data_IF_955809122799
#
_entry.id   IF_955809122799
#
_cell.length_a   1.000
_cell.length_b   1.000
_cell.length_c   1.000
_cell.angle_alpha   90.00
_cell.angle_beta   90.00
_cell.angle_gamma   90.00
#
_symmetry.space_group_name_H-M   'P 1'
#
loop_
_entity.id
_entity.type
_entity.pdbx_description
1 polymer ?
#
# COMPACT_ATOMS: atom_id res chain seq x y z
N UNK A 1 -14.43 -18.46 -5.31
CA UNK A 1 -13.58 -17.32 -5.26
C UNK A 1 -13.50 -16.57 -3.96
N UNK A 2 -12.51 -16.48 -3.45
CA UNK A 2 -12.21 -15.77 -2.35
C UNK A 2 -12.90 -14.51 -2.81
N UNK A 3 -13.93 -13.94 -1.85
CA UNK A 3 -13.83 -12.55 -2.01
C UNK A 3 -12.61 -12.09 -0.91
N UNK A 4 -11.98 -11.33 -1.59
CA UNK A 4 -11.35 -10.36 -0.76
C UNK A 4 -12.37 -9.43 -0.30
N UNK A 5 -12.18 -8.98 0.73
CA UNK A 5 -12.65 -7.78 1.91
C UNK A 5 -12.76 -6.61 0.83
N UNK A 6 -13.79 -5.97 0.76
CA UNK A 6 -14.03 -4.74 0.08
C UNK A 6 -12.23 -3.43 0.46
N UNK A 7 -12.02 -3.36 1.18
CA UNK A 7 -11.20 -2.34 1.59
C UNK A 7 -9.47 -2.97 0.99
N UNK A 8 -9.56 -4.46 1.00
CA UNK A 8 -8.14 -5.17 0.08
C UNK A 8 -8.31 -5.07 -1.10
N UNK A 9 -9.63 -5.30 -1.62
CA UNK A 9 -10.06 -4.59 -3.36
C UNK A 9 -9.39 -3.39 -3.24
N UNK A 10 -10.15 -2.93 -2.51
CA UNK A 10 -9.21 -1.37 -3.08
C UNK A 10 -8.12 -0.96 -2.74
N UNK A 11 -7.56 -1.51 -1.70
CA UNK A 11 -6.11 -1.29 -1.59
C UNK A 11 -5.08 -1.67 -2.91
N UNK A 12 -5.78 -2.96 -3.61
CA UNK A 12 -4.88 -3.71 -4.97
C UNK A 12 -5.25 -3.11 -6.22
N UNK A 13 -6.62 -2.04 -6.17
CA UNK A 13 -6.85 -1.12 -7.03
C UNK A 13 -5.83 0.16 -6.93
N UNK A 14 -5.87 0.39 -6.05
CA UNK A 14 -4.95 1.63 -5.22
C UNK A 14 -3.49 0.96 -5.54
N UNK A 15 -2.84 0.19 -5.64
CA UNK A 15 -1.50 -0.40 -5.77
C UNK A 15 -1.24 -0.32 -7.66
N UNK A 16 -2.42 -0.64 -8.24
CA UNK A 16 -2.23 -0.58 -9.95
C UNK A 16 -1.77 0.40 -9.77
N UNK A 17 -2.85 1.86 -9.28
CA UNK A 17 -2.75 2.69 -9.77
C UNK A 17 -1.40 3.21 -9.72
N UNK A 18 -0.64 3.44 -8.52
CA UNK A 18 0.58 3.84 -7.96
C UNK A 18 1.82 3.24 -9.20
N UNK A 19 1.51 1.72 -9.32
CA UNK A 19 2.18 1.17 -10.03
C UNK A 19 2.13 1.58 -11.64
N UNK A 20 1.15 2.04 -12.13
CA UNK A 20 0.65 2.99 -13.45
C UNK A 20 1.53 3.93 -13.62
N UNK A 21 0.62 4.77 -12.18
CA UNK A 21 1.70 6.04 -12.44
C UNK A 21 3.24 6.05 -12.38
N UNK A 22 3.65 5.39 -12.13
CA UNK A 22 5.58 5.54 -12.63
C UNK A 22 5.86 4.59 -13.53
N UNK A 23 4.85 4.04 -14.11
CA UNK A 23 5.27 2.89 -15.51
C UNK A 23 6.01 2.15 -14.94
N UNK A 24 5.49 1.96 -13.74
CA UNK A 24 5.98 0.08 -13.37
C UNK A 24 5.07 -0.87 -14.15
N UNK A 25 5.54 -1.89 -14.93
CA UNK A 25 4.28 -2.91 -15.40
C UNK A 25 3.53 -3.89 -14.64
N UNK A 26 3.95 -3.98 -13.73
CA UNK A 26 3.53 -5.02 -12.31
C UNK A 26 3.08 -3.77 -10.77
N UNK A 27 2.23 -4.35 -10.29
CA UNK A 27 2.09 -3.83 -9.17
C UNK A 27 3.12 -4.95 -7.82
N UNK A 28 4.30 -4.19 -7.22
CA UNK A 28 4.77 -5.09 -6.08
C UNK A 28 3.76 -4.79 -4.48
N UNK A 29 4.69 -5.34 -3.95
CA UNK A 29 4.12 -5.56 -2.66
C UNK A 29 4.35 -3.97 -2.15
N UNK A 30 5.27 -3.29 -2.40
CA UNK A 30 5.46 -2.20 -1.83
C UNK A 30 4.78 -1.18 -2.91
N UNK A 31 3.73 -1.03 -4.03
CA UNK A 31 2.95 -0.47 -4.21
C UNK A 31 1.53 -0.99 -3.22
N UNK A 32 1.32 -1.94 -2.93
CA UNK A 32 0.32 -2.66 -1.76
C UNK A 32 0.24 -2.13 -0.60
N UNK A 33 1.69 -2.50 0.19
CA UNK A 33 1.84 -1.60 1.73
C UNK A 33 1.57 -0.15 1.51
N UNK A 34 2.00 0.87 0.17
CA UNK A 34 1.85 2.26 0.29
C UNK A 34 0.04 2.48 0.22
N UNK A 35 -0.46 1.62 -0.42
CA UNK A 35 -1.73 1.83 -0.22
C UNK A 35 -2.83 1.44 0.95
N UNK A 36 -2.09 0.29 1.79
CA UNK A 36 -2.46 -0.55 2.71
C UNK A 36 -2.00 0.95 4.00
N UNK A 37 -1.12 1.37 3.70
CA UNK A 37 -0.66 2.95 4.39
C UNK A 37 -1.68 3.92 4.78
N UNK A 38 -1.85 3.84 3.35
CA UNK A 38 -3.84 5.16 2.96
C UNK A 38 -4.69 4.53 3.86
N UNK A 39 -5.20 3.39 3.93
CA UNK A 39 -6.06 2.46 4.01
C UNK A 39 -6.39 2.74 5.84
N UNK A 40 -7.86 3.68 6.50
CA UNK A 40 -7.43 3.83 7.74
C UNK A 40 -8.10 3.02 8.93
N UNK A 41 -8.56 0.90 7.91
CA UNK A 41 -8.06 -0.04 9.23
C UNK A 41 -7.41 -0.69 9.25
N UNK A 42 -6.47 -0.52 8.22
CA UNK A 42 -4.65 -0.96 7.72
C UNK A 42 -3.89 0.26 8.72
N UNK A 43 -3.74 1.36 8.52
CA UNK A 43 -3.20 2.31 9.24
C UNK A 43 -3.68 1.85 10.85
N UNK A 44 -5.16 1.73 11.37
CA UNK A 44 -4.96 1.76 12.86
C UNK A 44 -4.23 0.14 13.22
N UNK A 45 -4.84 -0.52 12.41
CA UNK A 45 -3.58 -1.93 12.91
C UNK A 45 -2.31 -1.82 12.98
N UNK A 46 -1.28 -1.24 12.30
CA UNK A 46 0.26 -0.96 12.14
C UNK A 46 0.22 -0.01 13.22
N UNK A 47 -0.45 1.40 13.31
CA UNK A 47 -0.20 2.01 14.73
C UNK A 47 -0.26 1.07 16.17
N UNK A 48 -1.54 0.51 16.14
CA UNK A 48 -1.39 -0.50 17.15
C UNK A 48 -0.33 -1.68 17.72
N UNK A 49 0.27 -1.76 16.26
CA UNK A 49 1.51 -2.74 16.36
C UNK A 49 2.55 -1.87 16.29
N UNK A 50 2.51 -0.42 16.92
CA UNK A 50 3.66 0.26 17.13
C UNK A 50 4.53 1.12 15.91
N UNK A 51 3.96 0.80 14.21
CA UNK A 51 4.94 1.03 13.73
C UNK A 51 4.21 2.51 13.94
N UNK A 52 5.81 3.26 12.85
CA UNK A 52 5.66 4.82 12.76
C UNK A 52 5.32 4.61 10.98
N UNK A 53 4.09 5.44 10.14
CA UNK A 53 3.61 5.13 9.41
C UNK A 53 4.26 6.37 8.56
N UNK A 54 4.58 7.45 8.65
CA UNK A 54 5.05 8.39 8.24
C UNK A 54 6.77 8.02 7.54
N UNK A 55 7.64 7.24 8.69
CA UNK A 55 8.83 6.88 8.54
C UNK A 55 8.72 5.66 7.53
N UNK A 56 7.50 4.65 7.33
CA UNK A 56 7.35 3.77 6.74
C UNK A 56 7.01 3.73 5.41
N UNK A 57 6.24 5.03 4.99
CA UNK A 57 6.00 5.39 3.97
C UNK A 57 6.95 6.37 3.21
N UNK A 58 7.89 6.90 3.80
CA UNK A 58 8.75 8.00 2.99
C UNK A 58 10.23 6.90 2.65
N UNK A 59 9.95 5.57 3.49
CA UNK A 59 10.46 4.32 2.93
C UNK A 59 10.32 3.73 1.77
N UNK A 60 8.98 3.17 1.95
CA UNK A 60 8.19 2.51 0.46
C UNK A 60 8.21 3.10 -0.20
N UNK A 61 8.17 4.69 -0.44
CA UNK A 61 8.08 5.98 -1.48
C UNK A 61 9.62 5.53 -2.27
N UNK A 62 10.70 5.66 -1.35
CA UNK A 62 12.03 5.91 -1.55
C UNK A 62 12.43 4.47 -2.32
N UNK A 63 11.97 3.52 -1.72
CA UNK A 63 12.28 2.26 -2.97
C UNK A 63 11.76 2.15 -3.92
N UNK A 64 10.32 2.70 -3.93
CA UNK A 64 9.46 2.56 -5.18
C UNK A 64 10.17 3.38 -6.55
N UNK A 65 11.05 4.70 -5.83
CA UNK A 65 11.45 5.49 -6.70
C UNK A 65 12.73 5.54 -7.07
N UNK A 66 13.87 4.62 -6.52
CA UNK A 66 14.78 4.21 -6.81
C UNK A 66 14.77 2.59 -7.77
#
# INVERSE_FOLDING_TARGET
MPAFSQGLEKALHQALTFANERHHEYATLEHLLLALIDDTEAAAVMRACNVDLDELKHTVLTYIDT
#
